data_IF_943411793767
#
_entry.id   IF_943411793767
#
_cell.length_a   1.000
_cell.length_b   1.000
_cell.length_c   1.000
_cell.angle_alpha   90.00
_cell.angle_beta   90.00
_cell.angle_gamma   90.00
#
_symmetry.space_group_name_H-M   'P 1'
#
loop_
_entity.id
_entity.type
_entity.pdbx_description
1 polymer ?
#
# COMPACT_ATOMS: atom_id res chain seq x y z
N UNK A 1 9.16 -65.22 31.45
CA UNK A 1 7.53 -64.31 31.14
C UNK A 1 8.14 -63.22 31.32
N UNK A 2 7.72 -62.74 30.18
CA UNK A 2 6.66 -62.22 29.32
C UNK A 2 6.00 -60.78 29.70
N UNK A 3 7.00 -59.78 28.53
CA UNK A 3 6.26 -58.83 27.98
C UNK A 3 5.10 -58.51 28.21
N UNK A 4 4.91 -56.77 28.41
CA UNK A 4 3.66 -56.08 28.35
C UNK A 4 4.33 -55.12 27.38
N UNK A 5 3.93 -54.89 26.41
CA UNK A 5 3.53 -53.24 25.34
C UNK A 5 2.60 -52.76 25.36
N UNK A 6 2.59 -51.54 25.97
CA UNK A 6 1.43 -50.46 25.61
C UNK A 6 2.21 -49.53 24.68
N UNK A 7 1.76 -49.94 23.47
CA UNK A 7 1.98 -48.45 22.49
C UNK A 7 0.72 -47.44 22.97
N UNK A 8 0.76 -46.46 22.42
CA UNK A 8 0.24 -44.81 22.01
C UNK A 8 0.53 -43.14 22.82
N UNK A 9 0.83 -42.35 22.20
CA UNK A 9 0.30 -42.26 20.33
C UNK A 9 1.63 -41.61 20.15
N UNK A 10 2.12 -41.77 18.85
CA UNK A 10 1.83 -41.00 18.15
C UNK A 10 1.56 -39.37 17.99
N UNK A 11 2.76 -38.89 17.54
CA UNK A 11 3.15 -37.72 16.62
C UNK A 11 2.27 -36.17 17.24
N UNK A 12 2.94 -35.18 17.89
CA UNK A 12 2.71 -34.30 17.71
C UNK A 12 3.99 -33.48 18.01
N UNK A 13 4.94 -33.28 17.61
CA UNK A 13 5.75 -32.38 17.00
C UNK A 13 5.07 -31.10 16.70
N UNK A 14 4.39 -30.53 17.04
CA UNK A 14 3.49 -29.95 16.81
C UNK A 14 4.26 -28.15 16.17
N UNK A 15 5.30 -27.91 15.49
CA UNK A 15 5.95 -26.97 15.04
C UNK A 15 4.54 -26.10 14.46
N UNK A 16 4.35 -25.06 15.76
CA UNK A 16 4.06 -23.90 14.95
C UNK A 16 4.69 -22.88 15.08
N UNK A 17 6.08 -22.49 14.80
CA UNK A 17 6.61 -21.33 14.49
C UNK A 17 5.19 -20.78 13.56
N UNK A 18 4.26 -20.13 14.06
CA UNK A 18 3.53 -19.12 13.36
C UNK A 18 4.38 -17.56 13.59
N UNK A 19 5.89 -17.16 13.19
CA UNK A 19 6.33 -16.46 12.68
C UNK A 19 5.77 -16.27 11.42
N UNK A 20 4.28 -15.78 11.13
CA UNK A 20 4.19 -15.06 9.94
C UNK A 20 4.30 -13.29 10.01
N UNK A 21 5.73 -13.75 9.25
CA UNK A 21 6.11 -12.50 8.64
C UNK A 21 5.34 -12.07 8.00
N UNK A 22 4.40 -11.50 8.15
CA UNK A 22 3.27 -10.34 7.37
C UNK A 22 4.04 -9.65 6.77
N UNK A 23 5.25 -9.63 5.54
CA UNK A 23 5.78 -8.76 4.95
C UNK A 23 4.63 -7.60 4.86
N UNK A 24 5.00 -6.59 4.83
CA UNK A 24 4.21 -5.77 4.15
C UNK A 24 4.32 -5.90 2.96
N UNK A 25 3.55 -6.12 1.78
CA UNK A 25 3.05 -5.73 0.61
C UNK A 25 3.73 -4.17 -0.06
N UNK A 26 3.45 -4.82 -1.12
CA UNK A 26 5.06 -3.98 -1.97
C UNK A 26 4.64 -2.67 -1.83
N UNK A 27 5.83 -1.90 -1.36
CA UNK A 27 5.37 0.02 -1.55
C UNK A 27 6.41 0.11 -2.48
N UNK A 28 5.49 -0.02 -3.85
CA UNK A 28 6.51 0.26 -5.21
C UNK A 28 6.19 2.36 -5.54
N UNK A 29 7.17 2.97 -4.49
CA UNK A 29 7.67 4.47 -4.73
C UNK A 29 8.44 5.25 -5.52
N UNK A 30 8.06 5.52 -6.63
CA UNK A 30 9.49 6.20 -7.45
C UNK A 30 9.04 7.51 -7.01
N UNK A 31 9.94 7.53 -5.93
CA UNK A 31 9.73 9.55 -5.86
C UNK A 31 10.51 10.32 -6.73
N UNK A 32 10.12 11.37 -7.00
CA UNK A 32 10.30 12.53 -7.70
C UNK A 32 11.23 13.28 -7.02
N UNK A 33 11.69 13.85 -5.60
CA UNK A 33 11.77 14.68 -5.49
C UNK A 33 11.91 14.58 -3.43
N UNK A 34 12.77 15.24 -2.69
CA UNK A 34 11.85 15.47 -1.23
C UNK A 34 10.64 14.53 -0.69
N UNK A 35 10.72 13.93 -0.16
CA UNK A 35 9.51 12.97 0.56
C UNK A 35 9.01 13.32 1.96
N UNK A 36 8.04 13.96 1.69
CA UNK A 36 6.95 14.15 2.78
C UNK A 36 5.88 13.52 3.29
N UNK A 37 5.89 13.00 4.77
CA UNK A 37 5.05 12.16 5.02
C UNK A 37 3.97 12.86 6.12
N UNK A 38 2.81 12.58 5.77
CA UNK A 38 1.46 13.53 6.67
C UNK A 38 0.42 12.47 6.88
N UNK A 39 0.65 11.58 8.05
CA UNK A 39 -0.42 10.59 8.74
C UNK A 39 0.18 9.47 8.04
N UNK A 40 -1.14 9.09 7.15
CA UNK A 40 -0.73 7.99 6.16
C UNK A 40 -0.82 8.15 4.90
N UNK A 41 -0.34 9.13 4.54
CA UNK A 41 -0.04 9.21 3.10
C UNK A 41 1.61 10.00 3.34
N UNK A 42 2.44 9.84 1.86
CA UNK A 42 3.56 10.31 1.42
C UNK A 42 3.48 10.62 0.12
N UNK A 43 4.34 11.47 0.17
CA UNK A 43 4.19 11.92 -1.37
C UNK A 43 5.44 13.14 -1.75
N UNK A 44 6.02 12.76 -2.59
CA UNK A 44 6.98 13.62 -3.18
C UNK A 44 6.43 14.25 -4.78
N UNK A 45 7.21 15.68 -4.68
CA UNK A 45 7.18 17.11 -6.02
C UNK A 45 8.18 16.98 -6.59
N UNK A 46 8.07 17.28 -7.99
CA UNK A 46 9.10 18.15 -8.52
C UNK A 46 8.84 18.91 -9.78
N UNK A 47 9.20 20.21 -9.39
CA UNK A 47 8.85 21.49 -10.82
C UNK A 47 9.53 21.01 -12.00
N UNK A 48 8.87 20.81 -13.08
CA UNK A 48 9.89 20.77 -14.12
C UNK A 48 9.19 21.53 -15.39
N UNK A 49 9.64 22.38 -16.52
CA UNK A 49 9.99 23.26 -17.29
C UNK A 49 7.94 23.09 -17.83
N UNK A 50 7.58 22.05 -17.77
CA UNK A 50 6.42 21.81 -18.61
C UNK A 50 5.14 21.89 -17.86
N UNK A 51 5.74 22.25 -16.08
CA UNK A 51 4.45 21.98 -15.52
C UNK A 51 4.76 21.03 -13.71
N UNK A 52 3.95 20.06 -12.98
CA UNK A 52 4.30 19.84 -11.51
C UNK A 52 4.28 18.31 -11.71
N UNK A 53 4.99 17.63 -11.52
CA UNK A 53 5.39 15.90 -11.21
C UNK A 53 4.67 15.94 -10.00
N UNK A 54 3.71 14.64 -9.61
CA UNK A 54 3.47 14.34 -8.26
C UNK A 54 3.61 12.72 -8.19
N UNK A 55 4.32 12.15 -7.46
CA UNK A 55 3.94 10.70 -6.90
C UNK A 55 3.39 10.52 -5.55
N UNK A 56 2.57 10.08 -5.27
CA UNK A 56 1.98 10.02 -3.74
C UNK A 56 1.81 8.62 -3.43
N UNK A 57 1.63 8.09 -2.08
CA UNK A 57 1.52 6.46 -1.62
C UNK A 57 0.51 6.59 -0.33
N UNK A 58 -0.41 6.24 -0.58
CA UNK A 58 -1.78 6.03 0.35
C UNK A 58 -1.60 4.84 1.02
N UNK A 59 -1.64 4.33 2.66
CA UNK A 59 -2.19 3.33 3.19
C UNK A 59 -3.38 3.45 4.27
N UNK A 60 -4.12 3.12 4.05
CA UNK A 60 -5.54 2.52 4.73
C UNK A 60 -5.98 1.70 5.27
N UNK A 61 -6.37 1.65 6.48
CA UNK A 61 -6.99 0.50 6.73
C UNK A 61 -8.58 0.44 6.66
N UNK A 62 -9.14 -0.51 5.52
CA UNK A 62 -10.41 -0.90 5.42
C UNK A 62 -10.57 -2.56 5.43
N UNK A 63 -12.01 -2.62 5.90
CA UNK A 63 -12.39 -4.16 6.29
C UNK A 63 -12.55 -4.25 5.13
N UNK A 64 -13.05 -3.80 3.81
CA UNK A 64 -13.40 -4.71 2.63
C UNK A 64 -12.71 -3.53 1.55
N UNK A 65 -12.27 -4.58 0.36
CA UNK A 65 -11.68 -4.37 -0.52
C UNK A 65 -12.19 -3.32 -1.19
N UNK A 66 -12.22 -1.92 -1.69
CA UNK A 66 -12.93 -0.83 -2.63
C UNK A 66 -11.59 -0.13 -3.44
N UNK A 67 -11.57 -0.74 -4.40
CA UNK A 67 -10.71 -0.22 -5.56
C UNK A 67 -10.45 1.38 -5.65
N UNK A 68 -12.05 1.61 -6.15
CA UNK A 68 -12.58 3.12 -6.36
C UNK A 68 -12.22 3.90 -5.07
N UNK A 69 -12.90 4.00 -4.32
CA UNK A 69 -12.33 4.86 -3.21
C UNK A 69 -10.92 4.70 -2.61
N UNK A 70 -10.31 3.86 -2.94
CA UNK A 70 -8.64 3.48 -2.62
C UNK A 70 -7.88 4.52 -3.86
N UNK A 71 -8.19 4.96 -4.84
CA UNK A 71 -7.57 5.64 -6.35
C UNK A 71 -7.79 6.89 -6.20
N UNK A 72 -9.52 6.97 -5.63
CA UNK A 72 -9.83 8.52 -5.04
C UNK A 72 -9.06 9.09 -4.06
N UNK A 73 -8.79 8.14 -2.72
CA UNK A 73 -8.11 8.83 -1.82
C UNK A 73 -6.39 9.19 -2.55
N UNK A 74 -6.40 8.14 -3.37
CA UNK A 74 -4.73 8.46 -3.61
C UNK A 74 -4.43 9.85 -4.40
N UNK A 75 -5.75 10.08 -5.78
CA UNK A 75 -5.74 11.34 -6.19
C UNK A 75 -6.02 12.78 -5.61
N UNK A 76 -6.69 12.59 -4.35
CA UNK A 76 -7.01 13.42 -3.57
C UNK A 76 -5.79 13.96 -2.95
N UNK A 77 -4.68 13.10 -2.52
CA UNK A 77 -3.24 13.02 -2.02
C UNK A 77 -2.42 14.21 -3.46
N UNK A 78 -2.87 13.53 -4.60
CA UNK A 78 -1.98 14.32 -5.53
C UNK A 78 -2.49 15.97 -5.83
N UNK A 79 -3.75 16.06 -5.61
CA UNK A 79 -4.23 17.44 -6.00
C UNK A 79 -4.15 18.35 -4.76
N UNK A 80 -4.15 17.63 -3.45
CA UNK A 80 -3.93 18.95 -2.32
C UNK A 80 -2.06 19.08 -2.53
N UNK A 81 -1.23 18.34 -3.15
CA UNK A 81 0.26 18.82 -3.18
C UNK A 81 0.23 20.23 -4.45
N UNK A 82 -0.70 20.03 -5.43
CA UNK A 82 -0.75 20.67 -6.74
C UNK A 82 -1.84 22.26 -6.94
N UNK A 83 -1.62 22.17 -5.57
CA UNK A 83 -1.86 23.78 -5.12
C UNK A 83 -1.86 24.84 -6.37
N UNK A 84 -2.89 24.76 -6.81
CA UNK A 84 -3.08 26.00 -8.27
C UNK A 84 -2.97 25.11 -9.39
N UNK A 85 -2.69 24.29 -9.70
CA UNK A 85 -2.80 23.15 -11.24
C UNK A 85 -4.41 23.01 -10.89
N UNK A 86 -5.39 22.62 -12.11
CA UNK A 86 -6.31 21.68 -12.45
C UNK A 86 -6.43 20.77 -11.73
N UNK A 87 -7.85 20.33 -10.40
CA UNK A 87 -7.46 19.49 -9.98
C UNK A 87 -8.16 17.66 -10.95
N UNK A 88 -7.56 17.14 -10.85
CA UNK A 88 -8.06 15.40 -11.34
C UNK A 88 -9.21 14.89 -10.92
N UNK A 89 -9.33 13.95 -11.39
CA UNK A 89 -10.02 12.79 -10.97
C UNK A 89 -9.06 11.67 -10.80
N UNK A 90 -10.03 10.34 -9.90
CA UNK A 90 -9.05 9.19 -9.78
C UNK A 90 -8.30 8.66 -11.27
N UNK A 91 -9.60 8.74 -12.56
CA UNK A 91 -9.51 8.07 -13.89
C UNK A 91 -8.75 8.55 -14.88
N UNK A 92 -7.79 9.84 -14.30
CA UNK A 92 -6.79 10.54 -15.06
C UNK A 92 -5.46 10.40 -14.12
N UNK A 93 -5.08 9.77 -12.77
CA UNK A 93 -3.87 9.78 -12.13
C UNK A 93 -3.50 8.00 -13.07
N UNK A 94 -2.58 8.18 -12.88
CA UNK A 94 -1.55 6.99 -12.90
C UNK A 94 -1.60 6.25 -12.07
N UNK A 95 -2.09 5.01 -11.28
CA UNK A 95 -2.20 4.10 -10.52
C UNK A 95 -0.94 3.61 -10.83
N UNK A 96 -0.03 3.35 -10.04
CA UNK A 96 1.47 2.57 -10.35
C UNK A 96 1.35 0.95 -9.59
N UNK A 97 0.92 1.50 -8.60
CA UNK A 97 0.98 -0.03 -7.65
C UNK A 97 -0.68 0.29 -6.75
N UNK A 98 -1.05 -0.99 -6.39
CA UNK A 98 -1.89 -0.95 -5.90
C UNK A 98 -2.39 -2.77 -4.70
N UNK A 99 -2.63 -2.46 -3.75
CA UNK A 99 -2.37 -3.73 -3.21
C UNK A 99 -3.30 -3.81 -1.88
N UNK A 100 -4.39 -4.69 -1.64
CA UNK A 100 -5.34 -5.17 -0.93
C UNK A 100 -4.29 -6.35 0.44
N UNK A 101 -4.19 -6.33 1.86
CA UNK A 101 -4.05 -7.14 2.22
C UNK A 101 -5.02 -7.36 3.12
N UNK A 102 -5.92 -8.50 2.80
CA UNK A 102 -6.61 -9.05 3.74
C UNK A 102 -6.64 -9.22 5.63
N UNK A 103 -5.36 -10.18 5.78
CA UNK A 103 -4.88 -10.19 6.86
C UNK A 103 -4.92 -9.28 7.56
N UNK A 104 -4.16 -7.86 7.10
CA UNK A 104 -3.96 -6.87 7.70
C UNK A 104 -5.29 -5.93 7.79
N UNK A 105 -6.41 -6.15 6.61
CA UNK A 105 -7.39 -4.76 6.23
C UNK A 105 -6.48 -3.90 5.73
N UNK A 106 -5.56 -3.43 5.06
CA UNK A 106 -4.66 -2.72 5.05
C UNK A 106 -4.60 -2.44 3.39
N UNK A 107 -5.08 -1.00 2.68
CA UNK A 107 -4.58 -1.02 1.15
C UNK A 107 -3.94 -0.15 0.92
N UNK A 108 -3.26 -0.51 0.40
CA UNK A 108 -1.55 0.59 -0.42
C UNK A 108 -2.04 0.85 -1.77
N UNK A 109 -2.22 2.09 -2.33
CA UNK A 109 -2.22 3.05 -3.48
C UNK A 109 -1.19 3.85 -3.60
N UNK A 110 -0.60 3.44 -4.85
CA UNK A 110 0.83 4.53 -5.38
C UNK A 110 -0.15 5.17 -6.16
N UNK A 111 0.03 6.60 -6.72
CA UNK A 111 -0.70 7.19 -7.83
C UNK A 111 0.67 8.08 -8.10
N UNK A 112 0.18 8.38 -9.33
CA UNK A 112 1.20 9.70 -10.10
C UNK A 112 0.41 10.69 -11.24
N UNK A 113 0.71 11.94 -11.55
CA UNK A 113 0.39 12.28 -11.96
C UNK A 113 1.35 13.58 -12.57
N UNK A 114 1.17 14.10 -13.62
CA UNK A 114 2.01 15.09 -14.12
C UNK A 114 0.78 16.27 -14.69
N UNK A 115 0.49 17.04 -13.74
CA UNK A 115 0.33 18.50 -14.28
C UNK A 115 0.49 19.16 -14.83
N UNK A 116 0.39 19.71 -16.05
CA UNK A 116 0.86 20.96 -17.22
C UNK A 116 0.37 21.86 -16.47
N UNK A 117 1.40 23.07 -17.06
CA UNK A 117 0.92 24.48 -16.71
C UNK A 117 -0.04 24.97 -17.54
#
# INVERSE_FOLDING_TARGET
MQTKCIRYGLITALSLLLTACVAPTLKLVNHVGPITYEGSTEFSSKQTESGLVVVAFRSVHRFLPDTQIDYEECSNVLNSVAKGFPSITWSEANITAHEYNGVTGIANTTCTYTYSN
#
